data_IF_285730980465
#
_entry.id   IF_285730980465
#
_cell.length_a   1.000
_cell.length_b   1.000
_cell.length_c   1.000
_cell.angle_alpha   90.00
_cell.angle_beta   90.00
_cell.angle_gamma   90.00
#
_symmetry.space_group_name_H-M   'P 1'
#
loop_
_entity.id
_entity.type
_entity.pdbx_description
1 polymer ?
#
# COMPACT_ATOMS: atom_id res chain seq x y z
N UNK A 1 -13.57 13.24 -0.35
CA UNK A 1 -13.00 12.36 -0.52
C UNK A 1 -12.29 10.86 0.07
N UNK A 2 -13.08 9.76 0.11
CA UNK A 2 -12.91 8.95 0.87
C UNK A 2 -12.25 7.89 0.22
N UNK A 3 -10.78 7.27 0.64
CA UNK A 3 -9.95 5.92 0.29
C UNK A 3 -9.68 5.24 1.16
N UNK A 4 -10.55 3.82 0.78
CA UNK A 4 -10.61 2.38 1.18
C UNK A 4 -9.31 2.00 0.47
N UNK A 5 -8.44 1.25 1.84
CA UNK A 5 -6.61 0.99 0.94
C UNK A 5 -7.16 -0.21 2.60
N UNK A 6 -6.68 -1.32 1.96
CA UNK A 6 -6.85 -3.15 2.36
C UNK A 6 -5.42 -3.51 1.76
N UNK A 7 -4.74 -3.60 2.76
CA UNK A 7 -3.34 -4.43 2.56
C UNK A 7 -2.83 -6.25 3.48
N UNK A 8 -1.83 -6.37 2.87
CA UNK A 8 -1.92 -7.75 3.66
C UNK A 8 -0.01 -7.77 3.70
N UNK A 9 0.55 -8.07 4.97
CA UNK A 9 2.06 -8.44 5.02
C UNK A 9 1.90 -9.84 5.08
N UNK A 10 3.05 -10.65 4.83
CA UNK A 10 3.95 -11.87 4.90
C UNK A 10 5.19 -11.60 5.21
N UNK A 11 5.68 -12.41 6.37
CA UNK A 11 7.01 -12.18 6.46
C UNK A 11 7.89 -13.91 5.83
N UNK A 12 8.37 -12.90 4.88
CA UNK A 12 8.87 -14.11 4.45
C UNK A 12 10.20 -14.87 4.97
N UNK A 13 11.05 -14.16 5.43
CA UNK A 13 12.16 -14.53 6.19
C UNK A 13 12.44 -13.29 7.70
N UNK A 14 13.27 -13.82 8.87
CA UNK A 14 13.62 -13.40 10.15
C UNK A 14 13.64 -11.73 9.43
N UNK A 15 14.60 -12.00 8.28
CA UNK A 15 15.26 -10.48 7.73
C UNK A 15 14.69 -10.10 6.38
N UNK A 16 13.72 -10.18 6.21
CA UNK A 16 12.21 -10.17 5.01
C UNK A 16 11.11 -10.35 4.75
N UNK A 17 10.43 -9.23 4.82
CA UNK A 17 9.21 -8.93 4.67
C UNK A 17 8.60 -8.36 3.27
N UNK A 18 7.36 -8.51 2.52
CA UNK A 18 6.38 -8.18 1.58
C UNK A 18 5.54 -7.74 2.08
N UNK A 19 4.88 -6.69 1.83
CA UNK A 19 3.56 -6.50 1.73
C UNK A 19 2.86 -6.05 0.64
N UNK A 20 1.79 -6.63 0.20
CA UNK A 20 1.00 -5.55 -0.78
C UNK A 20 -0.23 -5.47 -0.39
N UNK A 21 -0.82 -3.94 -1.01
CA UNK A 21 -1.92 -3.06 -0.58
C UNK A 21 -2.49 -2.88 -2.22
N UNK A 22 -3.75 -2.74 -1.87
CA UNK A 22 -5.01 -2.92 -2.81
C UNK A 22 -6.07 -1.33 -2.08
N UNK A 23 -6.10 -0.18 -2.86
CA UNK A 23 -6.65 0.48 -2.54
C UNK A 23 -7.81 1.28 -3.83
N UNK A 24 -8.95 1.50 -3.74
CA UNK A 24 -9.65 2.53 -4.05
C UNK A 24 -10.35 3.88 -3.87
N UNK A 25 -10.31 4.56 -4.73
CA UNK A 25 -10.96 6.01 -4.80
C UNK A 25 -11.64 6.21 -5.39
N UNK A 26 -13.00 6.74 -4.64
CA UNK A 26 -14.11 7.33 -5.23
C UNK A 26 -14.05 8.91 -4.99
N UNK A 27 -14.20 8.96 -6.03
CA UNK A 27 -14.56 10.59 -6.77
C UNK A 27 -16.09 10.97 -6.22
N UNK A 28 -17.05 11.10 -5.31
CA UNK A 28 -18.08 11.93 -4.73
C UNK A 28 -18.13 13.10 -4.85
N UNK A 29 -18.10 13.83 -6.54
CA UNK A 29 -18.39 15.19 -6.80
C UNK A 29 -18.59 15.47 -8.03
N UNK A 30 -18.78 14.46 -8.96
CA UNK A 30 -18.95 14.95 -10.19
C UNK A 30 -20.31 14.24 -10.80
N UNK A 31 -21.52 13.83 -9.91
CA UNK A 31 -22.89 13.88 -10.41
C UNK A 31 -24.04 14.75 -10.83
N UNK A 32 -23.23 15.87 -11.27
CA UNK A 32 -24.27 16.70 -12.29
C UNK A 32 -23.70 17.51 -13.72
N UNK A 33 -22.44 15.99 -13.87
CA UNK A 33 -22.29 16.39 -15.32
C UNK A 33 -21.98 14.91 -16.12
N UNK A 34 -23.38 14.56 -16.68
CA UNK A 34 -23.31 13.32 -17.35
C UNK A 34 -21.86 12.98 -18.66
N UNK A 35 -21.10 13.97 -19.20
CA UNK A 35 -19.87 13.98 -19.78
C UNK A 35 -18.75 13.50 -19.00
N UNK A 36 -18.53 13.23 -17.61
CA UNK A 36 -17.36 12.60 -17.20
C UNK A 36 -17.99 11.35 -16.43
N UNK A 37 -19.01 11.06 -16.64
CA UNK A 37 -19.53 9.69 -15.94
C UNK A 37 -18.70 8.58 -17.18
N UNK A 38 -18.57 9.09 -17.86
CA UNK A 38 -17.74 7.76 -18.94
C UNK A 38 -16.06 7.79 -18.88
N UNK A 39 -15.51 8.90 -18.20
CA UNK A 39 -13.98 8.70 -17.85
C UNK A 39 -14.59 8.09 -16.18
N UNK A 40 -14.24 6.59 -16.38
CA UNK A 40 -14.24 5.76 -15.47
C UNK A 40 -12.89 6.37 -14.44
N UNK A 41 -12.99 7.14 -13.65
CA UNK A 41 -11.79 7.61 -12.43
C UNK A 41 -11.85 6.77 -11.62
N UNK A 42 -12.24 5.65 -11.44
CA UNK A 42 -11.95 4.51 -10.58
C UNK A 42 -10.77 4.10 -10.66
N UNK A 43 -9.71 4.64 -9.89
CA UNK A 43 -8.53 4.81 -10.06
C UNK A 43 -8.08 3.53 -8.87
N UNK A 44 -7.84 2.11 -9.48
CA UNK A 44 -7.54 1.55 -8.71
C UNK A 44 -6.54 1.38 -8.53
N UNK A 45 -5.56 1.55 -7.46
CA UNK A 45 -4.63 1.43 -7.07
C UNK A 45 -4.00 -0.09 -6.53
N UNK A 46 -2.60 -0.51 -6.95
CA UNK A 46 -1.98 -1.84 -6.35
C UNK A 46 -0.77 -1.22 -6.15
N UNK A 47 -0.04 -1.49 -4.72
CA UNK A 47 1.11 -1.53 -3.78
C UNK A 47 1.66 -2.62 -4.13
N UNK A 48 3.32 -2.70 -3.98
CA UNK A 48 4.06 -3.64 -3.19
C UNK A 48 5.24 -3.05 -2.84
N UNK A 49 5.25 -3.62 -1.85
CA UNK A 49 6.40 -2.95 -0.26
C UNK A 49 7.15 -4.45 -0.34
N UNK A 50 8.81 -3.94 -0.22
CA UNK A 50 9.51 -4.82 0.26
C UNK A 50 10.17 -4.35 1.55
N UNK A 51 10.53 -5.48 2.51
CA UNK A 51 11.46 -4.37 3.46
C UNK A 51 12.17 -5.45 4.14
N UNK A 52 13.78 -5.12 3.96
CA UNK A 52 14.60 -5.74 4.52
C UNK A 52 14.85 -5.18 5.72
N UNK A 53 15.50 -5.91 6.91
CA UNK A 53 16.20 -5.56 8.17
C UNK A 53 16.68 -6.60 8.61
N UNK A 54 17.77 -6.01 9.51
CA UNK A 54 18.65 -7.14 9.96
C UNK A 54 19.89 -7.05 9.71
N UNK A 55 20.52 -5.85 9.20
CA UNK A 55 22.07 -5.94 9.37
C UNK A 55 22.62 -5.10 10.73
N UNK A 56 23.20 -5.64 11.88
CA UNK A 56 23.79 -5.45 12.81
C UNK A 56 22.92 -5.15 13.88
N UNK A 57 23.25 -6.19 14.87
CA UNK A 57 23.43 -6.04 16.24
C UNK A 57 24.69 -6.45 16.66
N UNK A 58 25.61 -6.50 16.12
CA UNK A 58 26.82 -6.76 16.94
C UNK A 58 26.54 -6.52 18.18
N UNK A 59 26.64 -7.33 18.85
CA UNK A 59 26.86 -7.17 20.60
C UNK A 59 28.16 -6.96 20.99
N UNK A 60 28.33 -5.50 21.05
CA UNK A 60 29.27 -4.78 21.79
C UNK A 60 29.38 -5.47 23.28
N UNK A 61 29.36 -6.29 23.60
CA UNK A 61 29.89 -7.15 25.06
C UNK A 61 31.25 -6.44 24.78
N UNK A 62 31.68 -5.19 25.42
CA UNK A 62 32.72 -4.88 25.53
C UNK A 62 32.88 -5.16 27.28
N UNK A 63 33.37 -5.76 28.02
CA UNK A 63 33.93 -5.96 29.37
C UNK A 63 33.54 -4.82 30.42
#
# INVERSE_FOLDING_TARGET
>A
MIHPEAGVELNVFRWFRVAGTVGYQFFNGLDNQPQLQNLDLDNLRVGLTLRFGGFGRRKSDWD
#
